data_IF_036360651610
#
_entry.id   IF_036360651610
#
_cell.length_a   1.000
_cell.length_b   1.000
_cell.length_c   1.000
_cell.angle_alpha   90.00
_cell.angle_beta   90.00
_cell.angle_gamma   90.00
#
_symmetry.space_group_name_H-M   'P 1'
#
loop_
_entity.id
_entity.type
_entity.pdbx_description
1 polymer ?
#
# COMPACT_ATOMS: atom_id res chain seq x y z
N UNK A 1 -0.81 23.56 31.11
CA UNK A 1 0.17 23.25 29.83
C UNK A 1 0.10 21.85 30.35
N UNK A 2 -0.37 20.48 29.90
CA UNK A 2 0.06 19.41 30.74
C UNK A 2 1.57 18.81 29.83
N UNK A 3 2.62 18.57 30.96
CA UNK A 3 3.42 18.12 30.46
C UNK A 3 3.61 16.39 30.53
N UNK A 4 3.17 16.17 29.31
CA UNK A 4 3.35 14.80 28.96
C UNK A 4 4.66 14.23 29.20
N UNK A 5 5.42 13.79 30.30
CA UNK A 5 6.69 12.84 30.29
C UNK A 5 6.54 11.61 29.83
N UNK A 6 6.71 11.76 28.76
CA UNK A 6 7.31 10.05 27.57
C UNK A 6 7.83 9.60 28.58
N UNK A 7 7.58 8.40 28.69
CA UNK A 7 9.05 7.29 29.53
C UNK A 7 9.90 6.95 27.99
N UNK A 8 11.18 6.46 28.71
CA UNK A 8 12.11 6.44 28.08
C UNK A 8 12.22 5.66 26.73
N UNK A 9 11.20 4.40 27.01
CA UNK A 9 10.97 3.41 25.65
C UNK A 9 9.57 4.39 24.85
N UNK A 10 8.72 5.11 25.26
CA UNK A 10 7.97 5.71 24.45
C UNK A 10 9.01 6.71 23.77
N UNK A 11 9.96 7.19 24.23
CA UNK A 11 10.46 8.23 23.35
C UNK A 11 11.61 7.75 22.22
N UNK A 12 12.27 6.37 22.86
CA UNK A 12 12.68 6.10 21.67
C UNK A 12 12.21 5.00 20.60
N UNK A 13 11.01 4.70 21.18
CA UNK A 13 9.99 4.38 19.92
C UNK A 13 9.62 5.25 18.66
N UNK A 14 9.35 5.97 19.50
CA UNK A 14 9.19 7.40 18.78
C UNK A 14 10.24 8.49 17.69
N UNK A 15 11.32 7.93 17.98
CA UNK A 15 12.60 8.29 17.47
C UNK A 15 12.86 6.93 16.32
N UNK A 16 12.61 6.00 16.68
CA UNK A 16 13.04 4.42 15.83
C UNK A 16 12.77 4.39 14.29
N UNK A 17 13.20 4.65 13.34
CA UNK A 17 12.94 4.47 11.91
C UNK A 17 11.87 5.98 11.15
N UNK A 18 12.09 7.12 12.09
CA UNK A 18 11.52 8.42 11.69
C UNK A 18 12.59 9.12 11.56
N UNK A 19 12.76 10.48 10.60
CA UNK A 19 13.36 11.34 10.28
C UNK A 19 14.27 12.34 11.84
N UNK A 20 13.80 11.88 12.95
CA UNK A 20 13.92 11.66 14.27
C UNK A 20 15.68 11.07 14.79
N UNK A 21 15.17 10.22 13.89
CA UNK A 21 16.91 9.43 13.64
C UNK A 21 17.46 9.70 13.43
N UNK A 22 18.89 10.04 13.96
CA UNK A 22 20.25 11.09 13.65
C UNK A 22 21.04 9.55 12.95
N UNK A 23 20.70 8.75 13.70
CA UNK A 23 22.02 7.52 13.56
C UNK A 23 21.22 6.53 12.56
N UNK A 24 20.38 5.65 12.01
CA UNK A 24 19.42 5.04 11.43
C UNK A 24 18.97 6.16 10.26
N UNK A 25 19.44 5.24 8.69
CA UNK A 25 18.18 6.07 7.61
C UNK A 25 17.50 5.33 7.64
N UNK A 26 16.11 6.35 8.01
CA UNK A 26 14.66 6.88 7.90
C UNK A 26 14.24 5.98 6.50
N UNK A 27 15.02 6.08 5.55
CA UNK A 27 14.48 6.14 3.99
C UNK A 27 14.59 4.31 4.10
N UNK A 28 15.92 4.08 4.09
CA UNK A 28 16.04 2.61 3.90
C UNK A 28 15.32 2.16 4.85
N UNK A 29 14.62 2.10 6.37
CA UNK A 29 13.99 1.41 7.42
C UNK A 29 12.65 1.39 6.35
N UNK A 30 11.85 2.49 6.04
CA UNK A 30 11.21 2.62 5.53
C UNK A 30 10.30 2.37 4.10
N UNK A 31 11.38 2.19 3.07
CA UNK A 31 11.28 2.40 1.72
C UNK A 31 12.29 0.86 1.23
N UNK A 32 12.98 0.22 2.03
CA UNK A 32 14.16 -0.95 1.85
C UNK A 32 15.42 -0.64 0.40
N UNK A 33 14.74 1.29 0.19
CA UNK A 33 15.88 1.31 -0.50
C UNK A 33 16.49 3.22 -0.16
N UNK A 34 17.66 3.26 -0.33
CA UNK A 34 18.12 4.75 -0.57
C UNK A 34 19.09 5.14 -1.67
N UNK A 35 18.41 6.59 -1.87
CA UNK A 35 19.61 6.78 -2.77
C UNK A 35 20.82 7.30 -2.66
N UNK A 36 21.10 7.11 -1.61
CA UNK A 36 23.25 7.56 -1.65
C UNK A 36 23.55 5.86 -1.18
N UNK A 37 22.57 4.79 -1.39
CA UNK A 37 23.33 3.54 -1.11
C UNK A 37 24.09 3.10 0.01
N UNK A 38 25.49 2.64 -0.19
CA UNK A 38 26.73 2.09 0.15
C UNK A 38 26.95 3.71 1.19
N UNK A 39 27.06 5.11 0.95
CA UNK A 39 27.41 6.23 0.68
C UNK A 39 26.45 7.03 1.50
N UNK A 40 25.82 6.44 1.79
CA UNK A 40 25.26 7.22 3.19
C UNK A 40 25.24 7.30 4.47
N UNK A 41 25.26 8.56 4.55
CA UNK A 41 26.02 9.20 6.00
C UNK A 41 24.86 8.56 7.31
N UNK A 42 24.26 8.01 7.01
CA UNK A 42 22.94 7.44 8.23
C UNK A 42 23.25 5.85 7.73
N UNK A 43 23.42 4.62 8.74
CA UNK A 43 23.12 3.23 8.54
C UNK A 43 21.98 2.54 8.39
N UNK A 44 22.63 1.96 7.05
CA UNK A 44 21.28 0.86 6.85
C UNK A 44 21.34 -0.43 7.30
N UNK A 45 20.75 -0.93 8.16
CA UNK A 45 20.77 -2.23 8.75
C UNK A 45 19.48 -3.02 7.96
N UNK A 46 20.35 -3.72 7.48
CA UNK A 46 19.60 -5.42 6.75
C UNK A 46 19.32 -6.07 7.74
N UNK A 47 17.73 -6.19 7.85
CA UNK A 47 17.39 -7.91 8.33
C UNK A 47 18.14 -8.92 8.06
N UNK A 48 17.96 -9.07 9.39
CA UNK A 48 18.49 -10.82 9.24
C UNK A 48 16.91 -12.04 9.37
N UNK A 49 15.99 -11.34 9.50
CA UNK A 49 14.61 -12.20 9.12
C UNK A 49 13.84 -10.98 8.90
N UNK A 50 13.05 -11.29 8.00
CA UNK A 50 12.24 -10.17 7.31
C UNK A 50 11.11 -11.42 6.02
N UNK A 51 9.49 -10.82 6.27
CA UNK A 51 8.60 -11.38 5.57
C UNK A 51 8.66 -10.61 4.04
N UNK A 52 9.37 -9.63 4.11
CA UNK A 52 9.22 -8.98 2.62
C UNK A 52 10.87 -9.05 2.11
N UNK A 53 11.05 -9.93 0.96
CA UNK A 53 11.73 -9.79 -0.06
C UNK A 53 12.47 -8.65 -1.36
N UNK A 54 13.15 -8.12 -1.55
CA UNK A 54 13.66 -6.81 -2.13
C UNK A 54 14.48 -7.63 -3.66
N UNK A 55 13.63 -7.97 -5.11
CA UNK A 55 14.40 -7.74 -6.17
C UNK A 55 14.63 -6.86 -7.09
N UNK A 56 15.63 -6.17 -6.52
CA UNK A 56 16.56 -5.12 -6.87
C UNK A 56 16.62 -4.77 -8.70
N UNK A 57 15.91 -3.91 -9.22
CA UNK A 57 15.74 -3.40 -10.68
C UNK A 57 15.37 -4.79 -11.64
N UNK A 58 14.51 -5.80 -11.10
CA UNK A 58 13.80 -6.77 -11.86
C UNK A 58 13.32 -6.77 -12.93
N UNK A 59 12.52 -5.27 -12.99
CA UNK A 59 11.28 -5.09 -13.58
C UNK A 59 12.24 -4.23 -15.08
N UNK A 60 12.19 -4.37 -16.05
CA UNK A 60 12.70 -3.94 -17.04
C UNK A 60 11.28 -3.53 -18.11
N UNK A 61 10.93 -2.04 -18.43
CA UNK A 61 9.90 -1.42 -19.47
C UNK A 61 10.78 -1.23 -20.57
N UNK A 62 10.12 -2.27 -21.32
CA UNK A 62 10.34 -2.26 -22.94
C UNK A 62 10.38 -0.98 -23.57
N UNK A 63 9.62 -0.18 -23.56
CA UNK A 63 9.18 0.91 -23.58
C UNK A 63 9.92 2.11 -23.33
N UNK A 64 10.53 2.03 -22.25
CA UNK A 64 11.18 3.31 -21.82
C UNK A 64 12.64 2.85 -21.50
N UNK A 65 13.65 3.29 -22.88
CA UNK A 65 14.64 2.90 -23.33
C UNK A 65 15.17 3.88 -22.11
N UNK A 66 16.15 3.64 -20.65
CA UNK A 66 16.79 3.99 -19.74
C UNK A 66 17.95 5.43 -20.50
N UNK A 67 18.31 5.32 -21.39
CA UNK A 67 19.06 6.17 -22.18
C UNK A 67 18.58 7.21 -22.80
N UNK A 68 17.13 7.52 -23.12
CA UNK A 68 15.89 8.89 -23.92
C UNK A 68 15.42 9.78 -22.60
N UNK A 69 16.14 10.94 -22.80
CA UNK A 69 15.13 11.93 -22.30
C UNK A 69 14.22 12.24 -21.85
N UNK A 70 13.37 11.34 -23.12
CA UNK A 70 11.68 11.20 -23.40
C UNK A 70 10.96 10.25 -22.66
N UNK A 71 11.74 9.67 -21.29
CA UNK A 71 10.91 9.03 -20.23
C UNK A 71 10.13 9.78 -19.73
N UNK A 72 10.37 10.82 -19.63
CA UNK A 72 9.82 12.48 -19.02
C UNK A 72 8.20 12.47 -19.49
N UNK A 73 8.04 12.08 -20.76
CA UNK A 73 6.56 12.37 -20.98
C UNK A 73 5.58 11.55 -21.48
N UNK A 74 6.03 9.82 -21.21
CA UNK A 74 5.39 8.77 -21.70
C UNK A 74 5.28 8.29 -20.22
N UNK A 75 5.77 8.85 -18.75
CA UNK A 75 5.01 8.13 -17.57
C UNK A 75 3.58 8.62 -17.11
N UNK A 76 2.59 7.52 -17.47
CA UNK A 76 1.59 7.73 -16.93
C UNK A 76 0.47 7.62 -18.29
N UNK A 77 0.80 7.89 -19.59
CA UNK A 77 -0.06 6.95 -20.37
C UNK A 77 0.09 5.54 -20.80
N UNK A 78 -1.35 5.54 -20.33
CA UNK A 78 -1.76 4.22 -20.56
C UNK A 78 -1.90 4.00 -21.74
N UNK A 79 -0.64 2.67 -22.13
CA UNK A 79 -0.14 2.15 -23.73
C UNK A 79 -0.70 0.81 -22.86
N UNK A 80 -2.10 0.33 -23.79
CA UNK A 80 -2.41 -1.39 -23.34
C UNK A 80 -1.37 -2.34 -24.00
N UNK A 81 -0.80 -2.17 -24.96
CA UNK A 81 0.57 -3.26 -25.00
C UNK A 81 1.83 -3.29 -23.56
N UNK A 82 1.77 -1.95 -23.10
CA UNK A 82 2.58 -1.68 -21.98
C UNK A 82 1.95 -2.43 -20.95
N UNK A 83 0.77 -2.34 -20.67
CA UNK A 83 -0.17 -2.74 -18.99
C UNK A 83 -0.40 -4.40 -19.58
N UNK A 84 -0.47 -5.04 -20.54
CA UNK A 84 -0.50 -6.17 -20.85
C UNK A 84 1.18 -6.80 -21.04
N UNK A 85 2.17 -5.95 -20.85
CA UNK A 85 3.86 -6.94 -20.86
C UNK A 85 3.79 -6.92 -19.49
N UNK A 86 3.30 -5.74 -18.61
CA UNK A 86 3.61 -5.49 -17.13
C UNK A 86 2.63 -6.34 -16.42
N UNK A 87 1.18 -6.81 -17.13
CA UNK A 87 1.04 -7.70 -16.48
C UNK A 87 0.93 -9.31 -16.41
N UNK A 88 2.00 -9.58 -17.72
CA UNK A 88 2.48 -10.72 -18.19
C UNK A 88 3.77 -11.32 -17.13
N UNK A 89 4.55 -9.98 -16.77
CA UNK A 89 5.98 -10.31 -15.97
C UNK A 89 5.61 -10.48 -14.25
N UNK A 90 4.31 -9.27 -14.06
CA UNK A 90 3.36 -9.55 -13.00
C UNK A 90 3.12 -10.82 -12.42
N UNK A 91 2.56 -11.60 -13.04
CA UNK A 91 2.11 -12.52 -13.52
C UNK A 91 3.13 -13.90 -13.10
N UNK A 92 4.37 -14.01 -13.93
CA UNK A 92 5.24 -14.75 -14.22
C UNK A 92 6.15 -14.86 -12.97
N UNK A 93 6.42 -13.74 -12.19
CA UNK A 93 7.21 -14.00 -11.31
C UNK A 93 6.10 -14.00 -9.95
N UNK A 94 4.83 -13.79 -9.71
CA UNK A 94 4.33 -14.15 -9.13
C UNK A 94 4.02 -15.58 -8.82
N UNK A 95 3.62 -16.27 -10.03
CA UNK A 95 3.56 -17.64 -9.62
C UNK A 95 4.52 -18.23 -9.14
N UNK A 96 5.82 -18.08 -10.13
CA UNK A 96 7.50 -18.31 -9.46
C UNK A 96 7.70 -18.52 -8.44
N UNK A 97 7.50 -17.64 -7.77
CA UNK A 97 7.90 -17.16 -6.45
C UNK A 97 7.05 -17.97 -5.84
N UNK A 98 5.54 -18.25 -5.83
CA UNK A 98 4.18 -19.06 -4.84
C UNK A 98 4.80 -20.17 -4.83
N UNK A 99 4.67 -20.54 -6.07
CA UNK A 99 4.82 -22.30 -6.05
C UNK A 99 6.31 -22.75 -5.35
N UNK A 100 7.82 -22.13 -5.24
CA UNK A 100 8.46 -22.65 -5.00
C UNK A 100 9.21 -22.20 -3.37
N UNK A 101 8.45 -21.18 -3.26
CA UNK A 101 8.96 -20.43 -1.76
C UNK A 101 7.86 -20.48 -1.15
N UNK A 102 6.73 -20.09 -1.46
CA UNK A 102 5.58 -20.28 -0.55
C UNK A 102 4.49 -19.19 -0.46
N UNK A 103 3.44 -18.86 0.34
CA UNK A 103 2.26 -18.29 -0.24
C UNK A 103 2.56 -16.32 0.01
N UNK A 104 2.24 -15.85 -0.78
CA UNK A 104 2.48 -14.24 -1.04
C UNK A 104 1.34 -13.47 -0.33
N UNK A 105 1.70 -12.84 0.65
CA UNK A 105 0.63 -11.96 1.45
C UNK A 105 0.63 -10.29 -0.10
N UNK A 106 1.94 -9.47 -0.30
CA UNK A 106 1.66 -8.93 -1.41
C UNK A 106 2.73 -8.78 -1.77
N UNK A 107 2.37 -8.34 -2.97
CA UNK A 107 4.06 -8.12 -4.37
C UNK A 107 3.46 -6.67 -4.96
N UNK A 108 4.44 -6.02 -5.15
CA UNK A 108 4.70 -4.46 -5.56
C UNK A 108 5.74 -4.48 -6.86
N UNK A 109 5.71 -3.72 -7.71
CA UNK A 109 6.53 -3.19 -8.30
C UNK A 109 6.55 -1.85 -8.41
N UNK A 110 7.73 -1.40 -8.90
CA UNK A 110 8.31 -0.12 -8.77
C UNK A 110 8.22 0.70 -9.90
N UNK A 111 7.42 1.83 -10.34
CA UNK A 111 7.74 2.34 -11.80
C UNK A 111 8.85 3.72 -11.52
N UNK A 112 9.69 3.98 -10.61
CA UNK A 112 10.15 5.02 -9.94
C UNK A 112 11.18 5.09 -11.39
N UNK A 113 11.90 5.88 -11.66
CA UNK A 113 12.66 6.59 -12.32
C UNK A 113 14.30 6.31 -11.68
N UNK A 114 14.44 6.60 -10.47
CA UNK A 114 15.21 7.15 -9.80
C UNK A 114 16.61 5.79 -9.22
N UNK A 115 17.70 5.54 -9.87
CA UNK A 115 18.42 4.44 -10.17
C UNK A 115 18.14 3.37 -8.48
N UNK A 116 17.67 3.77 -7.47
CA UNK A 116 17.73 3.33 -6.45
C UNK A 116 16.64 2.70 -5.92
N UNK A 117 15.34 3.04 -6.68
CA UNK A 117 13.83 2.15 -6.64
C UNK A 117 13.47 1.49 -8.07
N UNK A 118 14.15 2.08 -9.48
CA UNK A 118 13.41 1.50 -10.64
C UNK A 118 13.93 0.07 -10.88
N UNK A 119 12.48 -0.46 -11.29
CA UNK A 119 12.54 -1.56 -11.33
C UNK A 119 12.25 -2.78 -10.06
N UNK A 120 12.44 -1.72 -9.20
CA UNK A 120 12.18 -2.89 -7.69
C UNK A 120 10.83 -3.47 -7.43
N UNK A 121 11.26 -4.80 -7.31
CA UNK A 121 10.42 -5.82 -6.64
C UNK A 121 10.05 -6.17 -5.29
N UNK A 122 9.18 -5.65 -4.84
CA UNK A 122 8.99 -5.99 -3.46
C UNK A 122 7.96 -7.02 -3.38
N UNK A 123 8.54 -8.62 -2.71
CA UNK A 123 7.81 -10.01 -2.27
C UNK A 123 7.47 -9.98 -0.97
N UNK A 124 5.98 -9.39 -0.25
CA UNK A 124 6.06 -10.12 0.99
C UNK A 124 5.29 -11.06 1.21
N UNK A 125 5.94 -12.45 1.86
CA UNK A 125 5.41 -13.41 2.23
C UNK A 125 4.73 -13.49 3.20
N UNK A 126 3.75 -14.74 3.41
CA UNK A 126 3.40 -14.58 4.36
C UNK A 126 3.51 -15.10 5.77
N UNK A 127 5.10 -15.99 6.26
CA UNK A 127 5.78 -16.42 6.40
C UNK A 127 7.15 -15.73 6.18
N UNK A 128 8.47 -15.13 7.32
CA UNK A 128 9.74 -15.29 7.47
C UNK A 128 10.43 -16.32 6.79
N UNK A 129 10.80 -17.73 7.06
CA UNK A 129 11.07 -18.67 6.22
C UNK A 129 11.11 -18.61 5.21
N UNK A 130 9.66 -18.22 4.21
CA UNK A 130 9.67 -18.76 3.17
C UNK A 130 10.47 -17.19 2.01
N UNK A 131 10.57 -16.45 2.75
CA UNK A 131 11.31 -15.36 2.56
C UNK A 131 13.05 -15.48 2.40
N UNK A 132 13.18 -16.17 3.52
CA UNK A 132 14.68 -16.05 3.66
C UNK A 132 14.82 -17.43 2.39
N UNK A 133 14.26 -18.02 2.26
CA UNK A 133 14.22 -19.39 1.26
C UNK A 133 14.23 -18.64 -0.13
N UNK A 134 13.40 -17.61 -0.80
CA UNK A 134 13.23 -16.51 -1.50
C UNK A 134 14.57 -16.48 -1.44
N UNK A 135 14.78 -15.63 -1.42
CA UNK A 135 16.67 -14.89 -1.33
C UNK A 135 17.94 -16.06 -1.51
N UNK A 136 17.64 -17.52 -0.71
CA UNK A 136 18.77 -17.94 -1.01
C UNK A 136 18.46 -18.77 -2.06
N UNK A 137 17.46 -19.04 -2.98
CA UNK A 137 16.99 -19.50 -4.23
C UNK A 137 17.29 -19.38 -5.44
N UNK A 138 17.13 -17.87 -5.49
CA UNK A 138 16.99 -16.53 -6.17
C UNK A 138 18.93 -16.40 -6.41
N UNK A 139 19.51 -16.56 -5.49
CA UNK A 139 21.16 -16.61 -5.97
C UNK A 139 21.50 -17.00 -6.82
N UNK A 140 22.44 -16.47 -7.81
CA UNK A 140 23.06 -16.73 -8.45
C UNK A 140 21.64 -17.42 -9.95
N UNK A 141 20.54 -16.90 -9.55
CA UNK A 141 19.81 -16.91 -10.73
C UNK A 141 19.86 -15.53 -11.97
N UNK A 142 18.80 -16.28 -13.07
CA UNK A 142 19.03 -15.48 -14.19
C UNK A 142 17.44 -15.46 -15.01
N UNK A 143 17.22 -14.13 -14.64
CA UNK A 143 15.57 -13.36 -15.41
C UNK A 143 16.04 -12.74 -16.73
N UNK A 144 15.89 -12.69 -18.21
CA UNK A 144 15.94 -12.11 -19.11
C UNK A 144 17.19 -11.98 -19.48
N UNK A 145 18.26 -12.72 -19.05
CA UNK A 145 19.58 -11.86 -19.56
C UNK A 145 20.29 -11.65 -18.64
N UNK A 146 19.76 -11.17 -17.81
CA UNK A 146 20.22 -10.52 -16.26
C UNK A 146 20.11 -11.32 -14.59
N UNK A 147 21.24 -10.85 -14.21
CA UNK A 147 21.33 -11.80 -13.06
C UNK A 147 20.63 -11.29 -11.90
N UNK A 148 19.64 -11.99 -11.12
CA UNK A 148 18.77 -11.79 -10.26
C UNK A 148 19.44 -11.06 -9.23
N UNK A 149 19.28 -10.02 -8.17
CA UNK A 149 19.69 -9.81 -7.08
C UNK A 149 18.41 -9.45 -6.04
N UNK A 150 18.33 -10.49 -5.03
CA UNK A 150 16.86 -10.46 -3.85
C UNK A 150 17.82 -10.43 -2.68
N UNK A 151 17.22 -9.57 -2.07
CA UNK A 151 17.85 -9.43 -0.41
C UNK A 151 16.48 -9.22 0.70
N UNK A 152 16.94 -9.46 1.80
CA UNK A 152 15.49 -9.00 2.87
C UNK A 152 15.70 -7.97 2.98
N UNK A 153 14.44 -7.51 2.55
CA UNK A 153 13.70 -6.12 2.70
C UNK A 153 13.26 -5.24 4.12
N UNK A 154 13.68 -4.22 4.72
CA UNK A 154 13.15 -3.99 6.66
C UNK A 154 11.59 -3.17 6.37
N UNK A 155 11.42 -3.25 5.02
CA UNK A 155 9.89 -3.20 4.74
C UNK A 155 8.93 -3.68 5.29
N UNK A 156 8.03 -3.31 6.17
CA UNK A 156 6.57 -4.41 6.88
C UNK A 156 5.32 -3.33 6.23
N UNK A 157 5.39 -2.41 5.98
CA UNK A 157 3.77 -1.58 5.93
C UNK A 157 4.10 -0.92 4.56
N UNK A 158 3.48 -1.32 3.34
CA UNK A 158 4.02 -0.45 1.90
C UNK A 158 3.27 1.34 2.19
N UNK A 159 2.24 1.46 2.83
CA UNK A 159 1.35 2.30 2.85
C UNK A 159 2.48 3.55 3.61
N UNK A 160 3.35 3.44 4.25
CA UNK A 160 4.00 4.60 4.53
C UNK A 160 5.60 4.40 3.94
N UNK A 161 5.41 3.39 2.71
CA UNK A 161 6.38 3.53 1.36
C UNK A 161 6.10 4.27 0.27
N UNK A 162 4.99 3.96 -0.19
CA UNK A 162 4.54 4.48 -1.24
C UNK A 162 3.87 6.21 -1.28
N UNK A 163 4.30 6.76 -2.58
CA UNK A 163 4.43 7.83 -2.70
C UNK A 163 2.28 8.50 -3.01
N UNK A 164 1.93 8.92 -2.02
CA UNK A 164 0.91 9.30 -1.75
C UNK A 164 0.90 10.73 -3.43
N UNK A 165 1.26 11.38 -3.68
CA UNK A 165 0.85 12.31 -4.55
C UNK A 165 1.41 11.27 -6.26
N UNK A 166 1.74 10.14 -6.41
CA UNK A 166 2.32 9.33 -7.21
C UNK A 166 0.57 8.53 -7.51
N UNK A 167 -0.07 8.32 -6.53
CA UNK A 167 -1.17 7.40 -6.42
C UNK A 167 -2.22 8.79 -6.85
N UNK A 168 -2.29 9.76 -6.12
CA UNK A 168 -3.29 10.77 -7.32
C UNK A 168 -2.96 11.52 -8.31
N UNK A 169 -2.16 10.90 -8.97
CA UNK A 169 -1.94 11.16 -10.78
C UNK A 169 -1.06 12.39 -10.49
N UNK A 170 -0.11 13.05 -10.10
CA UNK A 170 0.55 13.85 -9.86
C UNK A 170 1.97 14.13 -8.75
N UNK A 171 2.18 12.89 -8.88
CA UNK A 171 4.20 13.41 -8.24
C UNK A 171 4.95 13.56 -9.87
N UNK A 172 5.22 15.35 -9.55
CA UNK A 172 6.05 15.89 -9.92
C UNK A 172 7.63 16.46 -9.73
N UNK A 173 7.95 14.90 -8.80
CA UNK A 173 9.38 14.89 -8.21
C UNK A 173 10.27 13.72 -9.34
N UNK A 174 9.56 13.23 -10.09
CA UNK A 174 10.43 12.52 -11.04
C UNK A 174 11.31 11.65 -10.34
N UNK A 175 12.65 11.54 -10.88
CA UNK A 175 13.78 10.89 -10.46
C UNK A 175 14.21 11.12 -9.16
N UNK A 176 13.94 12.26 -8.35
CA UNK A 176 14.23 12.65 -7.09
C UNK A 176 13.27 12.21 -6.38
N UNK A 177 12.30 11.31 -6.53
CA UNK A 177 11.05 10.68 -5.79
C UNK A 177 11.59 9.75 -4.93
N UNK A 178 11.52 9.94 -3.55
CA UNK A 178 12.11 8.88 -2.73
C UNK A 178 11.18 8.04 -1.82
N UNK A 179 9.97 7.72 -2.73
CA UNK A 179 8.49 7.32 -2.05
C UNK A 179 8.59 6.59 -3.15
N UNK A 180 7.95 5.01 -3.09
CA UNK A 180 7.55 3.97 -4.17
C UNK A 180 6.50 4.83 -5.24
N UNK A 181 6.60 4.03 -6.19
CA UNK A 181 5.85 4.49 -7.45
C UNK A 181 5.10 3.31 -7.60
N UNK A 182 3.99 2.86 -7.41
CA UNK A 182 3.42 1.81 -7.48
C UNK A 182 2.75 1.73 -8.88
N UNK A 183 3.27 0.46 -9.65
CA UNK A 183 2.63 0.11 -11.29
C UNK A 183 1.39 -0.81 -10.96
N UNK A 184 0.09 -0.22 -11.37
CA UNK A 184 -0.87 -0.92 -10.85
C UNK A 184 -1.26 -2.24 -11.91
N UNK A 185 -1.50 -3.35 -11.31
CA UNK A 185 -1.97 -4.38 -11.74
C UNK A 185 -4.21 -4.43 -12.19
N UNK A 186 -4.43 -4.64 -13.56
CA UNK A 186 -5.90 -5.04 -13.33
C UNK A 186 -6.50 -5.37 -12.42
N UNK A 187 -7.63 -4.92 -12.59
CA UNK A 187 -8.48 -5.73 -11.18
C UNK A 187 -8.85 -7.31 -12.00
N UNK A 188 -9.09 -7.50 -12.72
CA UNK A 188 -8.93 -9.48 -13.34
C UNK A 188 -7.73 -9.77 -12.94
N UNK A 189 -6.60 -9.62 -13.14
CA UNK A 189 -5.21 -9.85 -12.59
C UNK A 189 -5.01 -10.24 -11.25
N UNK A 190 -5.66 -9.33 -10.27
CA UNK A 190 -5.66 -9.12 -9.08
C UNK A 190 -6.49 -10.28 -8.44
N UNK A 191 -7.79 -9.92 -8.94
CA UNK A 191 -8.66 -11.44 -8.65
C UNK A 191 -8.29 -12.93 -8.69
N UNK A 192 -7.39 -12.99 -9.84
CA UNK A 192 -6.73 -14.27 -10.47
C UNK A 192 -5.70 -14.83 -9.68
N UNK A 193 -4.60 -13.70 -9.57
CA UNK A 193 -3.62 -14.21 -8.03
C UNK A 193 -4.06 -14.20 -6.66
N UNK A 194 -4.50 -13.42 -6.40
CA UNK A 194 -5.05 -13.70 -4.71
C UNK A 194 -6.13 -14.25 -4.78
N UNK A 195 -7.18 -14.36 -5.66
CA UNK A 195 -8.57 -15.10 -5.34
C UNK A 195 -9.18 -14.32 -4.59
N UNK A 196 -9.83 -15.50 -3.29
CA UNK A 196 -10.33 -14.47 -2.32
C UNK A 196 -9.92 -13.15 -1.46
N UNK A 197 -8.70 -13.41 -1.41
CA UNK A 197 -7.74 -12.76 -0.88
C UNK A 197 -7.54 -11.32 -1.61
N UNK A 198 -8.38 -11.18 -2.71
CA UNK A 198 -7.81 -9.91 -3.55
C UNK A 198 -8.98 -8.59 -3.03
N UNK A 199 -10.14 -9.04 -1.89
CA UNK A 199 -10.80 -7.89 -1.57
C UNK A 199 -9.94 -7.01 -0.77
N UNK A 200 -9.55 -8.25 0.27
CA UNK A 200 -8.44 -6.90 1.25
C UNK A 200 -6.83 -6.57 0.99
N UNK A 201 -6.68 -7.61 0.46
CA UNK A 201 -5.14 -7.14 -0.43
C UNK A 201 -4.78 -5.97 -1.25
N UNK A 202 -4.69 -4.92 -0.90
CA UNK A 202 -4.64 -3.66 -1.75
C UNK A 202 -6.13 -2.97 -2.02
N UNK A 203 -6.70 -2.72 -0.91
CA UNK A 203 -7.70 -2.24 -0.71
C UNK A 203 -7.54 -0.42 -0.57
N UNK A 204 -6.18 -0.06 -0.25
CA UNK A 204 -5.72 1.26 -0.26
C UNK A 204 -5.19 1.83 -1.25
N UNK A 205 -4.21 1.41 -2.36
CA UNK A 205 -3.66 1.79 -3.28
C UNK A 205 -4.44 1.72 -4.41
N UNK A 206 -4.82 0.61 -4.93
CA UNK A 206 -5.59 0.18 -6.52
C UNK A 206 -6.89 0.79 -6.56
N UNK A 207 -7.48 1.55 -5.56
CA UNK A 207 -8.77 2.25 -5.71
C UNK A 207 -8.87 3.88 -5.21
N UNK A 208 -8.73 4.47 -6.23
CA UNK A 208 -9.07 5.99 -6.61
C UNK A 208 -8.82 6.81 -7.82
N UNK A 209 -8.06 6.37 -8.93
CA UNK A 209 -8.27 6.36 -10.22
C UNK A 209 -9.96 6.37 -10.92
N UNK A 210 -9.98 7.37 -11.35
CA UNK A 210 -11.51 7.63 -12.02
C UNK A 210 -11.19 6.64 -13.59
N UNK A 211 -12.32 5.96 -12.91
CA UNK A 211 -12.41 5.01 -14.35
C UNK A 211 -14.44 5.41 -14.68
N UNK A 212 -13.99 6.69 -15.37
CA UNK A 212 -14.99 6.70 -15.96
C UNK A 212 -15.70 5.78 -16.92
N UNK A 213 -16.45 5.05 -16.54
CA UNK A 213 -16.94 3.99 -17.52
C UNK A 213 -18.09 3.85 -17.34
N UNK A 214 -19.17 3.97 -18.11
CA UNK A 214 -20.16 4.03 -17.92
C UNK A 214 -20.74 2.65 -17.83
N UNK A 215 -21.18 1.46 -16.60
CA UNK A 215 -22.28 0.87 -16.79
C UNK A 215 -22.76 0.86 -15.30
N UNK A 216 -24.47 1.41 -15.38
CA UNK A 216 -25.14 1.16 -14.23
C UNK A 216 -25.55 -0.41 -14.03
N UNK A 217 -25.49 -0.59 -12.40
CA UNK A 217 -25.25 -1.81 -11.68
C UNK A 217 -26.35 -1.51 -10.37
N UNK A 218 -27.37 -1.42 -10.33
CA UNK A 218 -27.96 -1.19 -8.70
C UNK A 218 -27.60 -2.24 -8.10
N UNK A 219 -26.81 -2.15 -6.78
CA UNK A 219 -26.93 -2.80 -5.61
C UNK A 219 -27.47 -1.82 -3.99
N UNK A 220 -28.64 -1.75 -4.05
CA UNK A 220 -29.44 -1.54 -2.50
C UNK A 220 -29.09 -1.03 -0.89
N UNK A 221 -29.32 0.40 -0.87
CA UNK A 221 -28.97 0.39 0.64
C UNK A 221 -29.85 -0.97 1.31
N UNK A 222 -29.14 -1.07 2.60
CA UNK A 222 -29.86 -1.13 3.54
C UNK A 222 -29.89 0.24 4.80
N UNK A 223 -30.58 0.81 5.32
CA UNK A 223 -30.33 1.68 6.32
C UNK A 223 -30.42 1.19 7.83
N UNK A 224 -30.11 1.32 9.17
CA UNK A 224 -30.96 0.83 10.35
C UNK A 224 -30.73 -0.45 11.01
N UNK A 225 -30.06 -0.97 12.12
CA UNK A 225 -30.21 -0.14 13.30
C UNK A 225 -28.96 -1.03 14.75
N UNK A 226 -28.78 -0.11 15.24
CA UNK A 226 -29.46 0.08 16.75
C UNK A 226 -28.05 0.29 17.77
N UNK A 227 -28.05 1.14 18.97
CA UNK A 227 -26.93 1.03 19.79
C UNK A 227 -26.94 2.58 20.58
N UNK A 228 -27.54 3.36 21.20
CA UNK A 228 -27.32 4.32 21.62
C UNK A 228 -27.00 4.69 22.95
N UNK A 229 -25.61 5.68 23.37
CA UNK A 229 -25.96 6.84 24.75
C UNK A 229 -25.49 7.83 23.89
N UNK A 230 -25.92 9.02 24.14
CA UNK A 230 -26.89 9.63 25.56
C UNK A 230 -26.38 10.76 25.64
N UNK A 231 -26.62 12.32 25.28
CA UNK A 231 -26.57 13.25 26.27
C UNK A 231 -26.47 14.42 25.19
N UNK A 232 -27.40 15.51 25.40
CA UNK A 232 -27.89 16.32 26.01
C UNK A 232 -28.64 17.53 25.54
N UNK A 233 -29.34 18.38 26.11
CA UNK A 233 -29.79 19.83 25.89
C UNK A 233 -30.31 19.70 24.57
N UNK A 234 -31.66 20.62 24.47
CA UNK A 234 -32.48 22.05 25.45
C UNK A 234 -33.03 23.01 24.45
N UNK A 235 -34.27 23.35 24.11
CA UNK A 235 -35.08 23.35 25.27
C UNK A 235 -36.37 24.29 23.97
N UNK A 236 -37.36 24.57 24.74
CA UNK A 236 -38.78 25.40 24.75
C UNK A 236 -39.33 25.16 23.02
N UNK A 237 -40.84 26.09 22.84
CA UNK A 237 -41.22 25.93 23.64
C UNK A 237 -43.02 26.22 22.50
N UNK A 238 -44.17 26.03 23.12
CA UNK A 238 -45.25 27.17 22.92
C UNK A 238 -46.61 26.24 22.75
N UNK A 239 -47.49 25.93 22.86
CA UNK A 239 -48.84 26.34 22.58
C UNK A 239 -50.00 24.84 22.31
N UNK A 240 -51.34 24.94 23.12
CA UNK A 240 -52.53 24.60 22.88
C UNK A 240 -53.46 23.16 24.12
N UNK A 241 -53.82 23.99 24.84
CA UNK A 241 -54.20 22.97 25.83
C UNK A 241 -55.97 23.25 25.22
N UNK A 242 -56.73 21.91 24.83
CA UNK A 242 -58.25 22.09 25.45
C UNK A 242 -57.97 19.87 26.25
N UNK A 243 -59.19 20.24 26.68
CA UNK A 243 -59.54 19.14 27.58
C UNK A 243 -60.36 18.50 27.69
N UNK A 244 -60.51 17.17 28.24
CA UNK A 244 -61.14 16.30 28.75
C UNK A 244 -62.35 15.47 28.14
N UNK A 245 -62.94 13.96 28.14
CA UNK A 245 -64.11 13.75 28.51
C UNK A 245 -63.91 12.61 28.70
N UNK A 246 -63.40 11.62 30.06
CA UNK A 246 -63.80 10.29 30.12
C UNK A 246 -65.59 9.94 30.94
N UNK A 247 -66.22 9.15 30.13
CA UNK A 247 -67.29 8.14 30.77
C UNK A 247 -67.62 7.61 31.88
N UNK A 248 -67.51 7.43 32.89
CA UNK A 248 -68.11 6.76 34.30
C UNK A 248 -69.48 6.49 34.14
N UNK A 249 -70.20 5.64 34.04
CA UNK A 249 -71.71 5.62 34.72
C UNK A 249 -72.00 3.86 34.68
N UNK A 250 -72.06 3.69 36.27
CA UNK A 250 -72.85 2.56 36.60
C UNK A 250 -73.64 3.20 37.84
N UNK A 251 -75.16 2.98 37.47
CA UNK A 251 -76.23 3.11 37.97
C UNK A 251 -76.09 2.19 39.53
N UNK A 252 -76.98 2.89 40.68
CA UNK A 252 -78.16 3.03 40.53
C UNK A 252 -78.39 3.18 41.97
N UNK A 253 -79.80 3.86 42.18
CA UNK A 253 -80.87 4.21 43.07
C UNK A 253 -80.45 5.20 44.40
#
# INVERSE_FOLDING_TARGET
MANYHMSGAEYLASIYGTEKDKVNCSFYFKIGACRHGDKCSRTHIMPSFSQTVLLKNLYHNPMIDTRQADAFAKVGQMNEQEQQYFEEFFEEIFVELEDKFGPIDEMNVCDNIGEHMIGNVYVKFENEEDADKCVKGLENRWFNGSPVYAELSPVTDFREACCRQYELGGCNKGAFCNFMHLKQISRDLRRKLYGSRAEYRGGGYYGGGNWHEGRGGDYGGYSRRSGGYGSGAGGGSGGGRRRSRSPRSRHRY
#
